data_IF_442480869666
#
_entry.id   IF_442480869666
#
_cell.length_a   1.000
_cell.length_b   1.000
_cell.length_c   1.000
_cell.angle_alpha   90.00
_cell.angle_beta   90.00
_cell.angle_gamma   90.00
#
_symmetry.space_group_name_H-M   'P 1'
#
loop_
_entity.id
_entity.type
_entity.pdbx_description
1 polymer ?
#
# COMPACT_ATOMS: atom_id res chain seq x y z
N UNK A 1 -19.13 13.22 -9.38
CA UNK A 1 -18.67 12.21 -9.19
C UNK A 1 -19.04 11.46 -7.68
N UNK A 2 -19.18 10.34 -7.10
CA UNK A 2 -19.48 9.27 -6.47
C UNK A 2 -18.19 9.72 -5.72
N UNK A 3 -18.32 10.05 -4.18
CA UNK A 3 -18.00 10.10 -3.08
C UNK A 3 -17.18 8.91 -2.44
N UNK A 4 -17.22 7.49 -3.16
CA UNK A 4 -16.84 6.47 -2.41
C UNK A 4 -15.86 5.43 -2.95
N UNK A 5 -14.91 5.91 -3.99
CA UNK A 5 -14.00 5.60 -4.97
C UNK A 5 -12.52 4.52 -3.97
N UNK A 6 -12.32 6.18 -3.30
CA UNK A 6 -10.51 5.05 -2.80
C UNK A 6 -10.49 4.22 -1.71
N UNK A 7 -12.08 4.19 -0.78
CA UNK A 7 -11.86 3.10 -0.01
C UNK A 7 -12.09 1.68 -0.65
N UNK A 8 -12.91 1.62 -1.49
CA UNK A 8 -13.38 0.74 -2.41
C UNK A 8 -12.31 -0.02 -3.43
N UNK A 9 -11.55 1.06 -3.87
CA UNK A 9 -10.10 1.29 -4.21
C UNK A 9 -8.97 0.07 -3.40
N UNK A 10 -8.58 0.76 -2.28
CA UNK A 10 -7.80 0.17 -1.22
C UNK A 10 -8.17 -1.07 -0.21
N UNK A 11 -9.28 -1.19 -0.42
CA UNK A 11 -10.16 -2.78 -0.49
C UNK A 11 -10.03 -3.28 -1.30
N UNK A 12 -10.22 -3.25 -2.80
CA UNK A 12 -9.38 -4.00 -3.92
C UNK A 12 -8.39 -4.69 -3.70
N UNK A 13 -7.76 -3.50 -3.62
CA UNK A 13 -5.56 -3.82 -3.54
C UNK A 13 -5.39 -4.63 -2.25
N UNK A 14 -6.00 -4.35 -1.42
CA UNK A 14 -5.67 -5.54 -0.19
C UNK A 14 -6.51 -6.68 -0.93
N UNK A 15 -7.57 -6.87 -1.18
CA UNK A 15 -8.23 -8.48 -1.22
C UNK A 15 -7.23 -8.65 -2.64
N UNK A 16 -6.94 -7.95 -3.63
CA UNK A 16 -5.98 -8.75 -5.04
C UNK A 16 -4.61 -9.16 -4.36
N UNK A 17 -4.11 -8.30 -3.47
CA UNK A 17 -2.17 -8.81 -3.15
C UNK A 17 -2.64 -10.09 -2.42
N UNK A 18 -3.60 -10.74 -1.40
CA UNK A 18 -4.15 -11.94 -0.77
C UNK A 18 -4.09 -12.40 -1.45
N UNK A 19 -4.76 -12.37 -2.68
CA UNK A 19 -5.25 -13.85 -3.53
C UNK A 19 -4.33 -13.57 -4.88
N UNK A 20 -3.90 -12.85 -5.46
CA UNK A 20 -2.73 -12.93 -6.28
C UNK A 20 -1.44 -13.74 -6.04
N UNK A 21 -1.08 -14.97 -7.04
CA UNK A 21 0.01 -15.86 -6.57
C UNK A 21 1.13 -14.65 -6.99
N UNK A 22 2.25 -14.90 -6.33
CA UNK A 22 3.85 -14.33 -6.73
C UNK A 22 3.85 -15.35 -8.44
N UNK A 23 3.99 -14.48 -9.34
CA UNK A 23 4.13 -15.38 -10.86
C UNK A 23 3.14 -15.84 -11.89
N UNK A 24 3.20 -15.21 -12.43
CA UNK A 24 3.25 -15.40 -14.03
C UNK A 24 1.76 -15.82 -14.94
N UNK A 25 0.78 -16.47 -14.07
CA UNK A 25 -0.42 -17.52 -14.69
C UNK A 25 -1.72 -16.75 -14.31
N UNK A 26 -1.66 -15.58 -15.73
CA UNK A 26 -3.14 -14.94 -16.32
C UNK A 26 -4.24 -15.64 -15.92
N UNK A 27 -4.77 -16.55 -14.65
CA UNK A 27 -6.14 -16.62 -14.28
C UNK A 27 -6.89 -15.90 -13.53
N UNK A 28 -7.80 -14.66 -14.13
CA UNK A 28 -8.41 -13.49 -13.44
C UNK A 28 -9.38 -14.40 -12.44
N UNK A 29 -9.64 -15.55 -12.42
CA UNK A 29 -10.82 -16.60 -11.69
C UNK A 29 -9.94 -16.62 -10.40
N UNK A 30 -10.67 -16.40 -9.16
CA UNK A 30 -10.04 -16.81 -7.95
C UNK A 30 -11.15 -17.48 -6.91
N UNK A 31 -10.83 -19.00 -6.58
CA UNK A 31 -12.15 -18.78 -5.21
C UNK A 31 -11.63 -18.78 -4.03
N UNK A 32 -12.44 -18.11 -3.04
CA UNK A 32 -11.67 -17.46 -1.67
C UNK A 32 -12.90 -17.98 -0.39
N UNK A 33 -12.38 -18.68 0.44
CA UNK A 33 -12.83 -18.37 1.43
C UNK A 33 -13.01 -16.93 2.16
N UNK A 34 -14.51 -16.44 2.26
CA UNK A 34 -14.67 -15.38 3.11
C UNK A 34 -14.37 -15.55 4.37
N UNK A 35 -14.21 -16.54 5.21
CA UNK A 35 -13.73 -16.40 6.64
C UNK A 35 -12.68 -16.88 6.56
N UNK A 36 -11.05 -16.92 5.75
CA UNK A 36 -10.13 -17.21 5.56
C UNK A 36 -9.62 -15.69 5.18
N UNK A 37 -10.40 -14.82 4.24
CA UNK A 37 -9.97 -13.55 4.05
C UNK A 37 -10.03 -12.90 4.95
N UNK A 38 -11.29 -13.13 5.61
CA UNK A 38 -11.43 -12.40 7.15
C UNK A 38 -9.81 -12.33 8.29
N UNK A 39 -9.92 -14.12 8.39
CA UNK A 39 -8.58 -14.08 8.91
C UNK A 39 -7.36 -13.40 8.63
N UNK A 40 -6.93 -13.55 7.19
CA UNK A 40 -5.59 -13.18 6.58
C UNK A 40 -6.44 -11.40 6.57
N UNK A 41 -7.64 -10.70 6.86
CA UNK A 41 -7.21 -9.32 6.79
C UNK A 41 -7.32 -8.81 8.01
N UNK A 42 -7.61 -9.92 9.26
CA UNK A 42 -8.09 -9.36 10.51
C UNK A 42 -9.36 -8.38 10.41
N UNK A 43 -10.37 -8.94 9.13
CA UNK A 43 -11.64 -7.90 8.80
C UNK A 43 -12.61 -8.62 9.50
N UNK A 44 -13.57 -8.01 9.74
CA UNK A 44 -14.95 -8.35 9.97
C UNK A 44 -15.80 -8.98 8.73
N UNK A 45 -16.26 -9.87 8.95
CA UNK A 45 -17.09 -10.89 7.41
C UNK A 45 -18.12 -10.03 6.85
N UNK A 46 -18.57 -9.22 7.77
CA UNK A 46 -19.88 -8.03 7.59
C UNK A 46 -19.22 -7.14 6.43
N UNK A 47 -17.73 -6.26 7.15
CA UNK A 47 -17.18 -5.36 6.20
C UNK A 47 -16.70 -5.89 5.18
N UNK A 48 -16.17 -7.03 4.84
CA UNK A 48 -15.32 -8.21 3.59
C UNK A 48 -16.78 -7.87 2.80
N UNK A 49 -17.70 -8.67 3.45
CA UNK A 49 -19.07 -8.82 2.61
C UNK A 49 -19.66 -7.82 1.34
N UNK A 50 -19.68 -6.48 2.45
CA UNK A 50 -20.13 -4.73 2.07
C UNK A 50 -19.16 -4.69 0.65
N UNK A 51 -18.07 -4.68 1.07
CA UNK A 51 -16.83 -4.32 0.08
C UNK A 51 -16.80 -5.73 -1.18
N UNK A 52 -17.17 -6.53 -1.22
CA UNK A 52 -17.25 -7.20 -2.21
C UNK A 52 -18.24 -6.82 -3.07
N UNK A 53 -19.68 -6.63 -2.40
CA UNK A 53 -20.84 -6.53 -3.09
C UNK A 53 -20.40 -4.93 -3.63
N UNK A 54 -19.91 -3.62 -3.08
CA UNK A 54 -19.53 -2.81 -3.61
C UNK A 54 -19.30 -2.67 -5.21
N UNK A 55 -17.63 -3.62 -5.19
CA UNK A 55 -16.83 -3.75 -6.16
C UNK A 55 -17.60 -4.32 -7.14
N UNK A 56 -18.72 -5.32 -6.89
CA UNK A 56 -19.42 -6.16 -7.66
C UNK A 56 -20.16 -4.92 -8.21
N UNK A 57 -20.92 -4.12 -7.69
CA UNK A 57 -21.50 -3.05 -8.10
C UNK A 57 -20.95 -1.90 -9.02
N UNK A 58 -19.98 -2.25 -8.89
CA UNK A 58 -19.18 -0.52 -9.38
C UNK A 58 -18.61 -1.69 -10.87
N UNK A 59 -18.28 -2.83 -10.72
CA UNK A 59 -17.93 -3.40 -12.00
C UNK A 59 -16.87 -3.85 -11.80
N UNK A 60 -16.19 -3.73 -10.61
CA UNK A 60 -14.10 -3.98 -10.81
C UNK A 60 -14.22 -5.53 -10.01
N UNK A 61 -15.26 -5.92 -10.06
CA UNK A 61 -15.26 -7.83 -9.52
C UNK A 61 -16.15 -8.44 -10.22
N UNK A 62 -16.07 -9.51 -10.70
CA UNK A 62 -17.44 -10.26 -10.83
C UNK A 62 -17.81 -11.34 -9.99
N UNK A 63 -18.62 -11.69 -8.78
CA UNK A 63 -18.87 -12.50 -7.88
C UNK A 63 -19.75 -13.88 -9.10
N UNK A 64 -19.16 -14.65 -9.35
CA UNK A 64 -19.29 -15.96 -10.42
C UNK A 64 -20.38 -17.00 -9.51
N UNK A 65 -20.26 -17.09 -8.41
CA UNK A 65 -20.96 -18.29 -7.57
C UNK A 65 -20.90 -18.14 -5.95
N UNK A 66 -21.44 -18.04 -5.19
CA UNK A 66 -21.23 -17.84 -3.66
C UNK A 66 -21.80 -19.52 -3.43
N UNK A 67 -20.35 -20.50 -2.76
CA UNK A 67 -21.38 -21.96 -2.30
C UNK A 67 -20.60 -21.90 -1.02
N UNK A 68 -21.66 -21.99 0.30
CA UNK A 68 -20.83 -22.28 1.67
C UNK A 68 -19.36 -21.17 1.95
N UNK A 69 -19.85 -20.42 2.29
CA UNK A 69 -18.40 -19.40 2.86
C UNK A 69 -17.44 -19.07 1.98
N UNK A 70 -17.71 -19.69 0.57
CA UNK A 70 -16.59 -19.39 -0.30
C UNK A 70 -17.55 -18.44 -1.55
N UNK A 71 -16.41 -17.49 -2.31
CA UNK A 71 -16.65 -16.58 -3.22
C UNK A 71 -15.84 -16.71 -4.34
N UNK A 72 -16.61 -16.82 -5.46
CA UNK A 72 -15.46 -17.04 -6.82
C UNK A 72 -15.58 -15.51 -7.42
N UNK A 73 -14.17 -14.93 -7.54
CA UNK A 73 -14.13 -13.46 -7.83
C UNK A 73 -13.41 -13.62 -9.30
N UNK A 74 -14.11 -12.86 -9.87
CA UNK A 74 -13.15 -12.49 -11.40
C UNK A 74 -12.38 -10.81 -11.42
N UNK A 75 -11.94 -11.06 -11.50
CA UNK A 75 -10.94 -9.36 -11.55
C UNK A 75 -10.64 -8.99 -12.96
N UNK A 76 -11.37 -7.62 -13.82
CA UNK A 76 -11.05 -7.73 -14.74
C UNK A 76 -10.39 -6.55 -15.11
N UNK A 77 -9.65 -6.69 -16.46
CA UNK A 77 -8.12 -6.51 -16.63
C UNK A 77 -7.88 -4.82 -17.07
N UNK A 78 -8.72 -3.96 -17.65
CA UNK A 78 -8.69 -3.05 -17.79
C UNK A 78 -9.34 -1.59 -17.20
N UNK A 79 -8.08 -1.27 -17.05
CA UNK A 79 -7.35 -0.18 -15.99
C UNK A 79 -7.47 0.84 -16.65
N UNK A 80 -8.10 1.59 -17.66
CA UNK A 80 -7.99 2.58 -18.48
C UNK A 80 -8.76 3.73 -18.00
N UNK A 81 -8.81 4.24 -16.90
CA UNK A 81 -9.20 5.36 -16.00
C UNK A 81 -8.20 5.81 -14.54
N UNK A 82 -7.26 5.13 -15.06
CA UNK A 82 -6.24 5.15 -13.64
C UNK A 82 -5.08 5.53 -14.15
N UNK A 83 -4.84 6.10 -15.74
CA UNK A 83 -3.15 6.10 -16.14
C UNK A 83 -3.11 7.89 -16.65
N UNK A 84 -4.21 8.33 -16.31
CA UNK A 84 -4.02 10.29 -16.59
C UNK A 84 -2.82 10.56 -15.22
N UNK A 85 -1.90 10.34 -14.88
CA UNK A 85 -1.34 10.71 -13.37
C UNK A 85 0.07 10.73 -13.45
N UNK A 86 0.77 11.56 -14.08
CA UNK A 86 2.06 12.31 -13.55
C UNK A 86 2.98 12.91 -14.45
N UNK A 87 4.04 13.88 -14.58
CA UNK A 87 5.29 14.25 -15.21
C UNK A 87 6.17 14.32 -14.30
N UNK A 88 7.40 14.71 -14.66
CA UNK A 88 8.75 14.45 -14.18
C UNK A 88 8.31 15.86 -13.14
N UNK A 89 8.36 17.33 -13.88
CA UNK A 89 8.07 18.47 -12.44
C UNK A 89 7.40 18.11 -11.16
N UNK A 90 6.20 16.88 -11.53
CA UNK A 90 5.51 16.65 -10.58
C UNK A 90 5.88 15.79 -9.11
N UNK A 91 7.04 14.83 -9.45
CA UNK A 91 8.06 14.26 -8.84
C UNK A 91 8.74 14.87 -7.22
N UNK A 92 8.78 16.20 -7.64
CA UNK A 92 9.52 16.68 -6.11
C UNK A 92 7.97 17.34 -5.06
N UNK A 93 7.07 17.73 -5.86
CA UNK A 93 5.64 18.37 -5.39
C UNK A 93 5.38 16.68 -4.67
N UNK A 94 5.18 15.66 -5.23
CA UNK A 94 4.56 14.44 -4.88
C UNK A 94 5.39 14.08 -3.54
N UNK A 95 6.63 14.33 -3.52
CA UNK A 95 8.06 13.57 -2.63
C UNK A 95 7.31 14.87 -1.00
N UNK A 96 7.01 15.86 -1.39
CA UNK A 96 6.73 16.91 -0.51
C UNK A 96 5.02 16.88 0.29
N UNK A 97 4.56 16.47 -0.66
CA UNK A 97 2.54 16.11 -0.95
C UNK A 97 2.82 14.92 0.27
N UNK A 98 3.34 13.62 -0.29
CA UNK A 98 3.38 12.66 0.27
C UNK A 98 4.09 12.68 2.08
N UNK A 99 5.41 13.23 2.04
CA UNK A 99 5.61 13.60 3.55
C UNK A 99 4.68 14.42 4.12
N UNK A 100 3.78 15.31 3.62
CA UNK A 100 3.03 16.08 4.61
C UNK A 100 1.59 15.15 4.72
N UNK A 101 1.22 14.44 3.62
CA UNK A 101 0.38 13.54 4.17
C UNK A 101 0.74 12.54 5.50
N UNK A 102 2.17 11.83 5.33
CA UNK A 102 2.69 11.59 5.93
C UNK A 102 2.60 11.53 7.70
N UNK A 103 2.78 12.88 7.41
CA UNK A 103 2.96 13.77 8.98
C UNK A 103 1.78 14.26 9.98
N UNK A 104 0.83 14.08 9.04
CA UNK A 104 -0.72 14.38 8.95
C UNK A 104 -1.40 13.48 9.63
N UNK A 105 -0.71 11.83 9.24
CA UNK A 105 -1.39 10.84 9.05
C UNK A 105 -0.11 10.07 10.41
N UNK A 106 0.66 10.49 11.34
CA UNK A 106 1.34 9.64 11.55
C UNK A 106 1.17 8.68 12.54
N UNK A 107 0.07 9.18 13.23
CA UNK A 107 -0.84 7.88 14.31
C UNK A 107 -1.18 6.85 13.53
N UNK A 108 -1.29 6.97 12.05
CA UNK A 108 -1.67 5.53 11.69
C UNK A 108 -0.77 4.79 10.98
N UNK A 109 0.67 5.65 10.60
CA UNK A 109 1.78 4.96 9.97
C UNK A 109 2.69 4.61 11.34
N UNK A 110 2.05 4.38 12.17
CA UNK A 110 3.05 4.00 13.91
C UNK A 110 3.79 2.73 13.48
N UNK A 111 3.52 1.85 12.54
CA UNK A 111 3.68 0.46 12.30
C UNK A 111 5.48 0.46 11.65
N UNK A 112 5.80 1.22 10.88
CA UNK A 112 7.30 1.28 10.52
C UNK A 112 8.45 1.44 11.89
N UNK A 113 7.65 2.09 12.28
CA UNK A 113 8.91 2.78 13.87
C UNK A 113 9.19 1.16 14.51
N UNK A 114 8.30 0.15 14.81
CA UNK A 114 8.62 -1.00 15.61
C UNK A 114 9.10 -1.85 14.69
N UNK A 115 9.42 -1.74 13.55
CA UNK A 115 9.85 -3.09 12.65
C UNK A 115 11.58 -3.24 12.62
N UNK A 116 11.98 -4.56 12.86
CA UNK A 116 13.17 -4.94 13.11
C UNK A 116 14.32 -4.50 12.45
N UNK A 117 13.77 -4.49 10.63
CA UNK A 117 14.04 -4.01 9.18
C UNK A 117 14.66 -2.63 9.81
N UNK A 118 13.67 -1.91 10.11
CA UNK A 118 13.74 -0.31 9.99
C UNK A 118 14.83 -0.17 10.99
N UNK A 119 14.88 -0.37 12.41
CA UNK A 119 16.17 -0.38 13.51
C UNK A 119 17.57 -1.02 12.29
N UNK A 120 17.45 -2.01 11.79
CA UNK A 120 18.84 -2.31 11.36
C UNK A 120 19.39 -1.24 10.06
N UNK A 121 18.74 -0.82 9.21
CA UNK A 121 18.72 0.72 8.23
C UNK A 121 18.92 1.58 8.86
N UNK A 122 18.45 1.65 9.79
CA UNK A 122 18.72 3.35 10.54
C UNK A 122 20.14 3.11 10.99
N UNK A 123 20.52 2.02 11.22
CA UNK A 123 22.19 1.67 11.86
C UNK A 123 22.79 2.07 10.82
N UNK A 124 22.48 0.97 9.58
CA UNK A 124 23.31 1.10 8.65
C UNK A 124 23.53 2.34 7.76
N UNK A 125 22.40 2.98 7.74
CA UNK A 125 22.65 4.50 6.94
C UNK A 125 22.92 5.33 7.60
N UNK A 126 22.81 5.26 9.46
CA UNK A 126 24.12 6.18 10.04
C UNK A 126 25.43 6.09 10.41
N UNK A 127 25.73 4.54 10.23
CA UNK A 127 27.26 4.10 10.35
C UNK A 127 27.92 5.06 8.86
N UNK A 128 27.21 4.83 7.83
CA UNK A 128 27.54 4.74 6.59
C UNK A 128 27.74 6.34 6.05
N UNK A 129 27.24 7.14 6.92
CA UNK A 129 27.22 8.88 6.88
C UNK A 129 28.15 9.40 7.78
N UNK A 130 28.36 8.36 9.05
CA UNK A 130 29.23 8.82 9.62
C UNK A 130 31.03 8.20 9.21
N UNK A 131 30.88 7.72 8.48
CA UNK A 131 32.38 7.06 7.73
C UNK A 131 32.24 8.10 6.77
N UNK A 132 31.42 7.88 5.54
CA UNK A 132 31.52 8.99 4.21
C UNK A 132 30.98 10.26 4.33
N UNK A 133 30.55 10.40 5.32
CA UNK A 133 29.89 12.00 5.14
C UNK A 133 28.37 12.12 5.29
N UNK A 134 27.58 13.28 5.40
CA UNK A 134 26.35 13.19 4.83
C UNK A 134 25.41 13.31 4.05
N UNK A 135 26.44 13.72 2.71
CA UNK A 135 25.97 13.54 1.34
C UNK A 135 26.54 11.83 0.79
N UNK A 136 26.84 11.01 1.27
CA UNK A 136 26.79 9.91 1.10
C UNK A 136 25.63 9.51 0.13
N UNK A 137 25.64 8.51 -0.83
CA UNK A 137 25.06 8.24 -1.78
C UNK A 137 24.08 6.63 -0.98
N UNK A 138 22.47 6.80 -0.47
CA UNK A 138 22.09 6.15 0.20
C UNK A 138 21.22 4.80 -0.61
N UNK A 139 21.06 5.13 -2.38
CA UNK A 139 20.03 5.03 -2.86
C UNK A 139 20.42 3.15 -2.88
N UNK A 140 20.93 2.97 -2.66
CA UNK A 140 21.23 0.92 -2.49
C UNK A 140 20.24 0.70 -1.16
N UNK A 141 21.25 1.24 -0.05
CA UNK A 141 20.05 0.87 1.11
C UNK A 141 19.02 1.04 0.79
N UNK A 142 18.82 2.34 0.69
CA UNK A 142 16.84 2.58 0.30
C UNK A 142 16.40 1.44 -0.01
N UNK A 143 16.85 1.30 -1.32
CA UNK A 143 15.92 0.36 -2.47
C UNK A 143 16.24 -1.36 -1.79
N UNK A 144 17.25 -1.58 -1.13
CA UNK A 144 17.32 -2.50 -0.44
C UNK A 144 16.29 -2.89 0.62
N UNK A 145 16.07 -1.71 1.49
CA UNK A 145 15.54 -1.64 2.81
C UNK A 145 13.90 -1.65 2.61
N UNK A 146 13.29 -1.42 1.64
CA UNK A 146 12.13 -1.11 1.10
C UNK A 146 11.83 -2.49 0.23
N UNK A 147 12.46 -3.11 -0.17
CA UNK A 147 12.32 -4.68 -0.47
C UNK A 147 11.96 -5.52 0.31
N UNK A 148 13.39 -5.59 1.21
CA UNK A 148 13.21 -6.18 2.34
C UNK A 148 11.76 -6.46 2.82
N UNK A 149 11.68 -4.90 3.38
CA UNK A 149 10.67 -4.72 4.47
C UNK A 149 9.08 -5.28 3.93
N UNK A 150 8.99 -4.66 2.54
CA UNK A 150 8.19 -5.04 1.91
C UNK A 150 7.89 -6.40 1.13
N UNK A 151 8.84 -7.00 1.20
CA UNK A 151 8.41 -8.77 0.48
C UNK A 151 8.22 -9.44 1.85
N UNK A 152 7.80 -9.18 3.12
CA UNK A 152 7.48 -9.81 4.17
C UNK A 152 5.77 -9.46 3.57
N UNK A 153 4.73 -10.97 3.73
CA UNK A 153 3.31 -10.42 3.74
C UNK A 153 2.92 -9.57 4.94
N UNK A 154 3.40 -9.62 6.41
CA UNK A 154 2.84 -8.96 7.09
C UNK A 154 3.16 -8.07 6.84
N UNK A 155 4.14 -7.29 6.45
CA UNK A 155 4.39 -5.64 6.15
C UNK A 155 3.26 -5.04 5.38
N UNK A 156 3.22 -5.74 3.76
CA UNK A 156 2.46 -5.36 3.24
C UNK A 156 1.15 -5.27 3.55
N UNK A 157 0.35 -6.34 3.90
CA UNK A 157 -0.65 -6.56 4.51
C UNK A 157 -1.77 -5.64 5.57
N UNK A 158 -0.59 -5.26 6.53
CA UNK A 158 -0.40 -3.99 7.71
C UNK A 158 -0.75 -2.79 6.79
N UNK A 159 0.67 -2.18 6.26
CA UNK A 159 0.12 -1.07 5.58
C UNK A 159 -0.92 -0.70 4.14
N UNK A 160 -1.73 -2.09 3.85
CA UNK A 160 -2.63 -1.88 3.46
C UNK A 160 -4.28 -1.63 3.73
N UNK A 161 -3.97 -2.27 5.24
CA UNK A 161 -4.88 -2.04 6.57
C UNK A 161 -4.72 -0.43 6.87
N UNK A 162 -3.50 -0.10 6.92
CA UNK A 162 -3.52 1.28 7.32
C UNK A 162 -4.15 2.65 6.05
N UNK A 163 -3.62 2.49 5.07
CA UNK A 163 -4.66 2.95 3.93
C UNK A 163 -5.48 2.74 4.05
N UNK A 164 -6.36 1.84 4.23
CA UNK A 164 -8.05 1.28 4.30
C UNK A 164 -8.54 1.96 5.54
N UNK A 165 -7.81 2.08 6.78
CA UNK A 165 -8.56 3.25 7.68
C UNK A 165 -8.47 4.36 7.33
N UNK A 166 -7.52 4.95 7.15
CA UNK A 166 -6.98 6.57 6.75
C UNK A 166 -8.10 6.84 5.76
N UNK A 167 -8.33 5.88 4.74
CA UNK A 167 -9.22 5.75 3.72
C UNK A 167 -11.15 6.43 4.49
N UNK A 168 -11.19 5.48 5.06
CA UNK A 168 -12.34 5.93 5.83
C UNK A 168 -12.89 7.23 6.55
N UNK A 169 -12.01 8.19 6.92
CA UNK A 169 -11.78 9.28 7.67
C UNK A 169 -11.39 10.42 6.77
N UNK A 170 -11.02 9.80 5.66
CA UNK A 170 -10.05 11.03 4.38
C UNK A 170 -10.76 12.59 4.16
N UNK A 171 -10.35 13.21 4.09
CA UNK A 171 -11.26 14.38 3.82
C UNK A 171 -11.13 14.42 1.88
N UNK A 172 -11.46 15.50 1.29
CA UNK A 172 -11.55 15.39 -0.08
C UNK A 172 -10.03 15.22 -0.54
N UNK A 173 -8.83 16.15 0.13
CA UNK A 173 -7.94 16.36 -0.47
C UNK A 173 -6.78 14.86 0.20
N UNK A 174 -7.22 14.80 0.92
CA UNK A 174 -6.72 13.05 1.90
C UNK A 174 -7.11 11.91 0.89
N UNK A 175 -8.09 11.82 0.10
CA UNK A 175 -8.76 11.00 -0.82
C UNK A 175 -7.76 11.20 -2.14
N UNK A 176 -7.47 12.51 -2.29
CA UNK A 176 -6.93 12.67 -3.84
C UNK A 176 -5.62 11.87 -3.87
N UNK A 177 -5.10 11.95 -2.74
CA UNK A 177 -3.54 11.86 -2.01
C UNK A 177 -3.46 10.21 -1.76
N UNK A 178 -4.65 9.13 -1.27
CA UNK A 178 -4.30 8.19 -1.24
C UNK A 178 -4.85 7.55 -2.60
N UNK A 179 -5.53 8.26 -3.77
CA UNK A 179 -5.45 7.63 -4.88
C UNK A 179 -4.05 7.73 -5.41
N UNK A 180 -3.60 8.60 -5.59
CA UNK A 180 -1.59 8.75 -5.84
C UNK A 180 -1.20 7.44 -5.36
N UNK A 181 -0.84 7.47 -4.08
CA UNK A 181 -0.52 6.41 -3.56
C UNK A 181 -0.71 4.88 -4.18
N UNK A 182 -2.11 4.84 -4.32
CA UNK A 182 -2.66 3.82 -4.78
C UNK A 182 -2.36 3.65 -6.70
N UNK A 183 -2.00 4.74 -6.85
CA UNK A 183 -1.73 4.43 -8.18
C UNK A 183 -0.42 4.26 -8.45
N UNK A 184 0.62 4.60 -7.21
CA UNK A 184 1.78 4.34 -7.65
C UNK A 184 1.95 3.05 -6.98
N UNK A 185 1.73 2.58 -6.32
CA UNK A 185 1.66 0.74 -5.81
C UNK A 185 0.64 -0.23 -7.07
N UNK A 186 0.31 0.39 -8.16
CA UNK A 186 -0.12 -0.43 -9.46
C UNK A 186 1.19 -0.31 -10.19
N UNK A 187 1.49 0.82 -11.00
CA UNK A 187 2.45 0.88 -11.70
C UNK A 187 4.19 1.16 -11.56
N UNK A 188 4.43 0.99 -10.28
CA UNK A 188 5.58 1.75 -9.72
C UNK A 188 6.08 0.13 -9.55
N UNK A 189 7.48 -0.03 -9.51
CA UNK A 189 8.65 -1.27 -8.65
C UNK A 189 8.75 -0.51 -7.33
N UNK A 190 8.64 -1.61 -6.17
CA UNK A 190 8.50 -0.90 -4.43
C UNK A 190 9.40 -0.05 -3.79
N UNK A 191 10.59 -0.13 -4.75
CA UNK A 191 11.85 0.84 -4.74
C UNK A 191 11.46 1.70 -5.14
N UNK A 192 10.87 2.00 -6.31
CA UNK A 192 11.07 3.41 -7.18
C UNK A 192 9.39 4.33 -6.82
N UNK A 193 8.32 3.56 -5.83
CA UNK A 193 7.39 4.17 -5.39
C UNK A 193 7.73 5.10 -4.40
N UNK A 194 7.09 6.38 -5.00
CA UNK A 194 7.34 7.43 -3.74
C UNK A 194 6.93 7.80 -2.29
N UNK A 195 5.78 7.13 -2.51
CA UNK A 195 4.69 6.93 -1.07
C UNK A 195 5.76 5.76 -0.37
N UNK A 196 6.08 4.82 -0.81
CA UNK A 196 7.00 3.73 -0.30
C UNK A 196 8.35 3.93 0.31
N UNK A 197 9.07 5.19 -0.46
CA UNK A 197 10.37 5.78 -0.16
C UNK A 197 10.36 6.60 0.29
N UNK A 198 9.13 7.44 0.67
CA UNK A 198 8.93 8.79 1.60
C UNK A 198 8.35 7.72 3.12
N UNK A 199 7.89 7.06 2.94
CA UNK A 199 7.47 6.57 4.35
C UNK A 199 8.61 5.51 5.12
N UNK A 200 9.22 5.08 4.20
CA UNK A 200 10.79 4.22 4.36
C UNK A 200 11.97 5.24 5.14
N UNK A 201 11.96 6.67 4.20
CA UNK A 201 12.91 7.77 4.79
C UNK A 201 12.43 8.16 5.81
N UNK A 202 11.24 8.67 6.33
CA UNK A 202 10.67 9.06 6.90
C UNK A 202 10.77 8.25 8.75
N UNK A 203 10.84 6.97 8.67
CA UNK A 203 10.80 5.78 9.97
C UNK A 203 12.06 5.56 10.25
N UNK A 204 13.02 5.50 9.09
CA UNK A 204 14.85 6.04 9.59
C UNK A 204 14.75 7.02 9.87
N UNK A 205 14.29 7.79 9.50
CA UNK A 205 14.75 9.71 10.05
C UNK A 205 14.31 9.51 11.48
N UNK A 206 13.41 9.06 11.82
CA UNK A 206 12.57 9.16 13.26
C UNK A 206 13.87 7.96 14.06
N UNK A 207 14.20 7.02 13.46
CA UNK A 207 14.95 6.08 14.81
C UNK A 207 16.23 6.41 14.84
N UNK A 208 16.98 6.67 13.61
CA UNK A 208 18.19 7.56 13.84
C UNK A 208 18.08 8.70 14.89
N UNK A 209 17.43 9.21 15.13
CA UNK A 209 16.94 10.24 15.95
C UNK A 209 16.97 9.57 17.64
N UNK A 210 17.11 8.89 18.03
CA UNK A 210 16.79 8.07 18.95
C UNK A 210 18.33 6.90 19.11
N UNK A 211 19.13 7.29 18.13
CA UNK A 211 20.42 6.17 17.75
C UNK A 211 21.88 7.06 18.32
#
# INVERSE_FOLDING_TARGET
MNKNMSEDIAFFNLLRGLIAPKLGNETLDYTISISDLANKMEMDIKIISKFLKKLKEDGLVNVLNGVDGNVNLHFEKTHDKLLEIISVDAVEETISDMSDFIEKKKSHFNINYENEYISRYALEIKNLMDEKGQNTDLSEIISKGIKEILSEEKNRTLLNKTIFEIAKEADEDDLKKLEEIIYFKLNLPVEENPFYVTLFLTAISYQIQYL
#
